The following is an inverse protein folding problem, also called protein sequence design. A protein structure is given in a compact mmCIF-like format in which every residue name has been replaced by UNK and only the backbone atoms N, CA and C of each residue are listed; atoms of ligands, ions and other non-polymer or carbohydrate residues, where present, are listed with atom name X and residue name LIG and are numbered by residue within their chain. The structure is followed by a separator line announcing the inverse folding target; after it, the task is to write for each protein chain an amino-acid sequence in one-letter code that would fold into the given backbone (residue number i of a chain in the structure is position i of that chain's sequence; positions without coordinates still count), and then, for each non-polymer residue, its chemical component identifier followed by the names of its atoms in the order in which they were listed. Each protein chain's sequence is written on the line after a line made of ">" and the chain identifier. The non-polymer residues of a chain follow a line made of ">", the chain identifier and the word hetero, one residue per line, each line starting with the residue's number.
data_IF_472040393486
#
_entry.id   IF_472040393486
#
_cell.length_a   1.000
_cell.length_b   1.000
_cell.length_c   1.000
_cell.angle_alpha   90.00
_cell.angle_beta   90.00
_cell.angle_gamma   90.00
#
_symmetry.space_group_name_H-M   'P 1'
#
loop_
_entity.id
_entity.type
_entity.pdbx_description
1 polymer ?
#
# COMPACT_ATOMS: atom_id res chain seq x y z
N UNK A 1 6.42 21.61 12.77
CA UNK A 1 7.01 21.61 11.71
C UNK A 1 5.89 21.69 10.78
N UNK A 2 6.35 22.58 9.80
CA UNK A 2 5.19 22.37 8.62
C UNK A 2 5.46 21.87 7.55
N UNK A 3 4.81 20.51 7.08
CA UNK A 3 5.21 19.86 6.18
C UNK A 3 4.52 20.51 4.41
N UNK A 4 3.36 21.20 5.18
CA UNK A 4 2.80 21.75 3.81
C UNK A 4 3.03 23.27 3.54
N UNK A 5 3.13 23.86 2.56
CA UNK A 5 3.35 25.01 1.59
C UNK A 5 1.79 25.74 1.82
N UNK A 6 1.40 26.66 1.84
CA UNK A 6 0.64 27.24 1.64
C UNK A 6 -0.07 27.06 0.47
N UNK A 7 0.88 27.34 -0.71
CA UNK A 7 -0.06 26.60 -2.04
C UNK A 7 -0.36 25.36 -1.57
N UNK A 8 0.48 23.98 -1.30
CA UNK A 8 -0.14 23.16 -1.52
C UNK A 8 -1.49 22.41 -0.61
N UNK A 9 -1.25 23.52 0.50
CA UNK A 9 -2.80 23.51 1.28
C UNK A 9 -3.62 24.31 0.60
N UNK A 10 -4.17 25.06 0.02
CA UNK A 10 -4.70 25.64 -1.04
C UNK A 10 -5.33 24.50 -2.27
N UNK A 11 -4.32 23.83 -3.08
CA UNK A 11 -4.34 22.71 -3.94
C UNK A 11 -4.96 21.53 -2.98
N UNK A 12 -4.98 21.51 -1.66
CA UNK A 12 -5.73 20.52 -1.00
C UNK A 12 -7.08 20.29 -0.98
N UNK A 13 -7.23 21.70 -0.67
CA UNK A 13 -9.14 22.06 -0.33
C UNK A 13 -9.82 22.07 -2.09
N UNK A 14 -8.58 22.44 -2.93
CA UNK A 14 -9.47 22.55 -4.36
C UNK A 14 -9.81 20.84 -4.66
N UNK A 15 -8.48 20.10 -4.84
CA UNK A 15 -8.53 19.07 -5.33
C UNK A 15 -8.54 17.70 -4.33
N UNK A 16 -9.21 17.79 -3.46
CA UNK A 16 -8.94 16.36 -2.59
C UNK A 16 -7.75 15.39 -2.15
N UNK A 17 -6.68 16.15 -2.58
CA UNK A 17 -5.45 15.48 -2.44
C UNK A 17 -3.91 15.99 -2.49
N UNK A 18 -2.80 16.05 -1.83
CA UNK A 18 -1.84 16.33 -2.49
C UNK A 18 -0.69 14.96 -2.54
N UNK A 19 0.53 15.12 -2.90
CA UNK A 19 1.56 14.28 -3.88
C UNK A 19 2.61 14.85 -3.21
N UNK A 20 3.57 13.91 -1.85
CA UNK A 20 4.67 14.21 -1.45
C UNK A 20 5.42 13.53 -1.68
N UNK A 21 6.64 13.79 -2.30
CA UNK A 21 7.62 12.31 -2.97
C UNK A 21 8.87 12.58 -1.41
N UNK A 22 9.26 11.13 -1.58
CA UNK A 22 10.24 10.62 -0.63
C UNK A 22 9.77 10.96 1.03
N UNK A 23 8.74 10.99 0.86
CA UNK A 23 7.89 10.42 2.62
C UNK A 23 8.09 9.58 3.64
N UNK A 24 9.10 8.45 2.49
CA UNK A 24 9.17 7.25 3.48
C UNK A 24 10.92 6.85 3.17
N UNK A 25 11.68 6.99 3.55
CA UNK A 25 13.27 6.60 3.01
C UNK A 25 13.09 5.27 2.45
N UNK A 26 14.07 5.10 1.60
CA UNK A 26 14.86 3.92 0.77
C UNK A 26 14.99 2.97 1.53
N UNK A 27 15.42 2.95 3.08
CA UNK A 27 15.59 2.17 3.64
C UNK A 27 14.87 1.56 4.25
N UNK A 28 13.87 1.95 4.70
CA UNK A 28 12.47 1.42 5.85
C UNK A 28 12.07 0.67 4.44
N UNK A 29 11.77 1.14 3.12
CA UNK A 29 11.09 0.37 2.14
C UNK A 29 12.04 -0.67 1.43
N UNK A 30 13.14 -0.84 1.60
CA UNK A 30 14.05 -2.14 1.66
C UNK A 30 13.89 -3.14 2.63
N UNK A 31 14.04 -2.43 3.94
CA UNK A 31 13.68 -3.72 5.27
C UNK A 31 12.43 -4.45 4.62
N UNK A 32 12.22 -3.55 4.52
CA UNK A 32 10.03 -4.12 4.49
C UNK A 32 9.66 -5.06 3.31
N UNK A 33 10.52 -4.98 2.25
CA UNK A 33 10.58 -5.72 1.31
C UNK A 33 10.95 -6.71 1.57
N UNK A 34 12.49 -6.72 2.14
CA UNK A 34 12.81 -8.12 2.55
C UNK A 34 12.05 -9.13 3.28
N UNK A 35 11.76 -8.50 4.41
CA UNK A 35 10.76 -9.12 4.92
C UNK A 35 9.33 -9.75 4.13
N UNK A 36 8.90 -9.52 3.57
CA UNK A 36 7.66 -9.68 2.27
C UNK A 36 8.17 -10.63 1.65
N UNK A 37 9.49 -10.63 1.21
CA UNK A 37 9.72 -11.84 0.33
C UNK A 37 10.63 -13.22 0.99
N UNK A 38 10.49 -13.29 2.63
CA UNK A 38 10.65 -14.27 3.07
C UNK A 38 9.36 -15.60 3.27
N UNK A 39 8.48 -13.96 2.79
CA UNK A 39 6.86 -15.10 2.75
C UNK A 39 6.34 -15.21 1.88
N UNK A 40 6.88 -15.15 0.25
CA UNK A 40 6.65 -15.80 -1.11
C UNK A 40 7.37 -16.61 -1.56
N UNK A 41 6.74 -17.94 -1.75
CA UNK A 41 7.39 -18.56 -2.65
C UNK A 41 7.43 -18.42 -4.15
N UNK A 42 7.79 -17.36 -4.38
CA UNK A 42 8.19 -17.06 -5.73
C UNK A 42 10.17 -16.78 -5.97
N UNK A 43 10.84 -17.09 -6.86
CA UNK A 43 12.06 -16.22 -6.89
C UNK A 43 11.81 -14.71 -7.74
N UNK A 44 12.20 -13.69 -6.92
CA UNK A 44 12.13 -12.42 -6.96
C UNK A 44 12.88 -11.65 -8.42
N UNK A 45 13.64 -13.02 -9.05
CA UNK A 45 14.19 -12.23 -10.34
C UNK A 45 13.49 -13.18 -11.29
N UNK A 46 12.52 -13.79 -11.17
CA UNK A 46 11.90 -14.77 -12.25
C UNK A 46 10.58 -14.56 -11.99
N UNK A 47 10.12 -13.70 -13.26
CA UNK A 47 8.77 -13.30 -12.92
C UNK A 47 7.81 -14.26 -13.35
N UNK A 48 8.17 -15.54 -13.82
CA UNK A 48 7.22 -16.83 -14.38
C UNK A 48 7.62 -17.57 -13.29
N UNK A 49 8.02 -17.61 -12.16
CA UNK A 49 7.66 -17.85 -10.78
C UNK A 49 6.72 -17.75 -10.24
N UNK A 50 6.43 -15.85 -9.84
CA UNK A 50 5.35 -16.08 -9.53
C UNK A 50 3.69 -15.68 -9.74
N UNK A 51 3.89 -16.68 -10.96
CA UNK A 51 2.49 -17.45 -11.25
C UNK A 51 2.19 -18.33 -10.48
N UNK A 52 0.85 -18.24 -9.56
CA UNK A 52 0.35 -18.83 -8.56
C UNK A 52 1.12 -19.15 -7.44
N UNK A 53 2.21 -18.32 -7.12
CA UNK A 53 3.56 -18.52 -6.02
C UNK A 53 3.42 -18.64 -4.56
N UNK A 54 1.79 -18.01 -4.04
CA UNK A 54 1.66 -17.36 -3.16
C UNK A 54 0.74 -18.06 -2.18
N UNK A 55 0.59 -17.80 -0.79
CA UNK A 55 -0.56 -17.78 -0.13
C UNK A 55 -1.88 -16.94 -0.69
N UNK A 56 -2.87 -18.03 -0.81
CA UNK A 56 -4.53 -17.15 -0.46
C UNK A 56 -4.32 -16.13 0.31
N UNK A 57 -4.44 -14.76 0.67
CA UNK A 57 -5.34 -14.07 1.70
C UNK A 57 -3.39 -13.04 2.12
N UNK A 58 -3.52 -12.65 3.12
CA UNK A 58 -2.67 -11.56 4.02
C UNK A 58 -1.36 -12.75 3.74
N UNK A 59 -0.16 -11.96 4.21
CA UNK A 59 1.48 -12.60 4.70
C UNK A 59 1.19 -12.59 5.68
N UNK A 60 1.67 -13.46 6.01
CA UNK A 60 1.87 -13.64 7.81
C UNK A 60 3.20 -13.06 8.55
N UNK A 61 3.30 -11.75 8.14
CA UNK A 61 4.65 -10.68 8.15
C UNK A 61 3.71 -8.97 8.55
N UNK A 62 2.60 -8.92 8.63
CA UNK A 62 1.82 -7.72 8.92
C UNK A 62 2.49 -6.89 10.12
N UNK A 63 2.63 -7.45 11.21
CA UNK A 63 2.75 -7.41 12.62
C UNK A 63 4.34 -7.47 12.32
N UNK A 64 5.24 -7.47 11.72
CA UNK A 64 6.78 -7.28 11.53
C UNK A 64 7.19 -6.10 12.11
N UNK A 65 8.39 -5.81 12.65
CA UNK A 65 8.55 -4.63 12.94
C UNK A 65 9.06 -3.85 11.98
N UNK A 66 9.83 -4.39 10.96
CA UNK A 66 10.18 -3.42 9.33
C UNK A 66 9.13 -3.08 8.79
N UNK A 67 8.00 -4.07 8.63
CA UNK A 67 6.84 -3.44 7.93
C UNK A 67 5.76 -2.57 9.08
N UNK A 68 5.70 -2.45 9.95
CA UNK A 68 5.50 -1.53 10.52
C UNK A 68 5.84 -0.05 10.92
N UNK A 69 7.38 -0.03 10.34
CA UNK A 69 8.15 1.13 10.59
C UNK A 69 8.27 2.08 9.56
N UNK A 70 6.84 1.50 8.12
CA UNK A 70 6.87 2.47 7.37
C UNK A 70 5.96 3.36 7.54
N UNK A 71 5.12 2.73 8.81
CA UNK A 71 4.03 4.05 9.44
C UNK A 71 4.56 4.53 10.57
N UNK A 72 5.41 3.57 11.65
CA UNK A 72 5.44 4.44 12.88
C UNK A 72 7.06 5.54 12.69
N UNK A 73 7.59 5.05 11.67
CA UNK A 73 8.93 5.72 11.44
C UNK A 73 9.30 7.06 10.38
N UNK A 74 7.78 7.00 9.72
CA UNK A 74 7.53 8.05 8.91
C UNK A 74 6.67 9.27 9.29
N UNK A 75 6.74 10.28 8.31
CA UNK A 75 6.32 11.61 8.88
C UNK A 75 4.81 11.66 7.99
N UNK A 76 4.28 10.46 7.84
CA UNK A 76 2.97 10.89 7.25
C UNK A 76 1.77 11.08 8.22
N UNK A 77 1.88 10.23 9.53
CA UNK A 77 0.83 10.92 10.68
C UNK A 77 1.08 11.82 11.07
N UNK A 78 2.39 12.63 11.08
CA UNK A 78 2.57 13.87 11.28
C UNK A 78 1.88 14.69 10.00
N UNK A 79 2.39 14.47 9.41
CA UNK A 79 1.88 15.20 7.86
C UNK A 79 0.18 15.11 8.04
N UNK A 80 -0.42 14.37 7.95
CA UNK A 80 -1.45 14.02 7.65
C UNK A 80 -2.68 15.00 9.22
N UNK A 81 -1.76 15.03 10.25
CA UNK A 81 -2.70 15.35 11.26
C UNK A 81 -2.20 17.06 11.36
N UNK A 82 -1.58 17.67 10.60
CA UNK A 82 -1.05 18.86 9.99
C UNK A 82 -1.96 19.61 9.61
N UNK A 83 -2.99 18.41 8.64
CA UNK A 83 -4.20 18.92 7.49
C UNK A 83 -5.45 18.70 8.03
N UNK A 84 -5.42 17.54 9.21
CA UNK A 84 -6.81 18.17 10.37
C UNK A 84 -6.58 18.75 11.15
N UNK A 85 -5.80 18.99 12.17
CA UNK A 85 -4.96 19.68 13.08
C UNK A 85 -5.13 18.48 13.97
N UNK A 86 -3.89 18.51 15.33
CA UNK A 86 -3.33 17.68 16.05
C UNK A 86 -4.24 16.90 16.96
N UNK A 87 -3.46 15.53 17.09
CA UNK A 87 -4.50 14.74 17.93
C UNK A 87 -6.08 14.46 17.78
N UNK A 88 -6.23 14.98 15.99
CA UNK A 88 -7.58 14.51 15.42
C UNK A 88 -7.47 13.26 15.24
N UNK A 89 -6.59 12.31 14.71
CA UNK A 89 -6.63 11.03 13.70
C UNK A 89 -6.58 10.07 14.60
N UNK A 90 -7.72 9.42 14.59
CA UNK A 90 -7.13 7.88 14.97
C UNK A 90 -6.40 6.81 14.35
N UNK A 91 -5.79 5.83 14.89
CA UNK A 91 -5.03 4.83 13.60
C UNK A 91 -6.84 3.61 13.40
N UNK A 92 -6.87 4.45 12.16
CA UNK A 92 -8.03 3.69 11.50
C UNK A 92 -7.35 2.12 11.50
N UNK A 93 -6.33 1.56 10.82
CA UNK A 93 -6.14 0.55 10.76
C UNK A 93 -4.39 0.41 10.58
N UNK A 94 -4.02 -0.65 10.89
CA UNK A 94 -2.66 -1.35 10.79
C UNK A 94 -2.15 -1.39 9.58
N UNK A 95 -0.91 -1.54 9.09
CA UNK A 95 -0.38 -1.99 7.15
C UNK A 95 -1.06 -3.31 7.44
N UNK A 96 -1.35 -4.02 6.00
CA UNK A 96 -1.53 -4.94 5.66
C UNK A 96 -0.92 -5.78 4.56
N UNK A 97 -0.02 -6.69 4.57
CA UNK A 97 0.57 -7.50 3.64
C UNK A 97 -0.02 -8.09 2.82
N UNK A 98 -1.20 -7.62 1.98
CA UNK A 98 -1.93 -8.41 1.11
C UNK A 98 -1.58 -8.64 -0.21
N UNK A 99 -1.09 -9.45 -0.62
CA UNK A 99 -0.86 -9.66 -1.90
C UNK A 99 -1.67 -10.58 -3.16
N UNK A 100 -1.59 -10.02 -4.07
CA UNK A 100 -2.56 -10.70 -4.73
C UNK A 100 -1.41 -11.17 -6.02
N UNK A 101 -1.78 -12.40 -6.36
CA UNK A 101 -0.89 -12.96 -7.04
C UNK A 101 -0.80 -13.58 -8.96
N UNK A 102 -0.37 -13.19 -10.12
CA UNK A 102 -0.68 -13.24 -11.10
C UNK A 102 -1.08 -15.12 -10.99
N UNK A 103 -2.64 -14.91 -11.51
CA UNK A 103 -2.98 -16.56 -12.16
C UNK A 103 -2.86 -17.07 -13.54
N UNK A 104 -2.01 -17.84 -13.79
CA UNK A 104 -1.80 -18.22 -15.06
C UNK A 104 -2.75 -18.73 -16.26
N UNK A 105 -3.28 -17.54 -16.04
CA UNK A 105 -4.47 -17.78 -17.29
C UNK A 105 -3.85 -17.18 -18.93
N UNK A 106 -4.31 -18.38 -19.92
CA UNK A 106 -3.61 -18.20 -21.29
C UNK A 106 -4.47 -17.53 -21.60
N UNK A 107 -5.70 -17.24 -21.76
CA UNK A 107 -6.72 -16.47 -22.14
C UNK A 107 -8.04 -15.84 -21.74
N UNK A 108 -7.48 -14.01 -21.93
CA UNK A 108 -7.47 -13.15 -20.73
C UNK A 108 -9.01 -13.03 -20.88
N UNK A 109 -9.75 -13.15 -20.45
CA UNK A 109 -11.37 -13.05 -19.97
C UNK A 109 -11.84 -12.42 -18.90
N UNK A 110 -12.90 -11.09 -19.45
CA UNK A 110 -13.32 -10.01 -18.01
C UNK A 110 -14.08 -11.33 -17.05
N UNK A 111 -13.70 -11.33 -16.32
CA UNK A 111 -14.72 -12.23 -15.42
C UNK A 111 -16.09 -12.03 -15.21
N UNK A 112 -17.19 -12.57 -15.32
CA UNK A 112 -18.50 -12.63 -15.38
C UNK A 112 -18.90 -11.38 -14.05
N UNK A 113 -18.32 -11.60 -12.49
CA UNK A 113 -18.38 -11.29 -11.98
C UNK A 113 -17.15 -10.89 -11.06
N UNK A 114 -17.37 -9.11 -10.25
CA UNK A 114 -16.26 -8.62 -9.78
C UNK A 114 -16.27 -7.50 -9.65
N UNK A 115 -15.44 -6.96 -8.60
CA UNK A 115 -15.23 -5.33 -8.70
C UNK A 115 -13.84 -4.76 -9.41
N UNK A 116 -13.83 -4.43 -10.54
CA UNK A 116 -12.94 -3.06 -11.10
C UNK A 116 -12.91 -2.37 -9.71
N UNK A 117 -11.79 -1.29 -9.38
CA UNK A 117 -11.42 -0.59 -8.35
C UNK A 117 -12.52 0.60 -8.75
N UNK A 118 -12.96 0.35 -7.98
CA UNK A 118 -14.42 1.84 -7.77
C UNK A 118 -15.74 1.34 -8.86
N UNK A 119 -15.47 -0.01 -9.62
CA UNK A 119 -16.87 -0.28 -10.65
C UNK A 119 -17.45 -1.44 -10.20
N UNK A 120 -18.81 -1.73 -10.14
CA UNK A 120 -19.15 -2.91 -10.05
C UNK A 120 -19.66 -3.23 -11.41
N UNK A 121 -19.53 -4.78 -11.64
CA UNK A 121 -19.53 -5.42 -13.02
C UNK A 121 -21.72 -6.06 -12.66
N UNK A 122 -22.41 -5.30 -13.22
CA UNK A 122 -23.68 -6.51 -13.08
C UNK A 122 -23.56 -7.32 -13.41
N UNK A 123 -24.00 -8.77 -12.69
CA UNK A 123 -23.71 -9.62 -14.03
C UNK A 123 -25.92 -9.88 -14.45
N UNK A 124 -25.00 -10.30 -15.44
CA UNK A 124 -26.55 -10.83 -16.26
C UNK A 124 -27.09 -11.98 -16.10
#
# INVERSE_FOLDING_TARGET
>A
MTYFSNEEKEFFKKNGYIVKQNTISIQLIQQALEVVWQHIDADRNQAESWINAGPKGNLPCTDHPDIKALINNSQQLAMAEELVGEDRLEVANYPFCKMIYPTGESDWQLRVRGHMDGYIRPGH
#
